data_IF_044040055670
#
_entry.id   IF_044040055670
#
_cell.length_a   1.000
_cell.length_b   1.000
_cell.length_c   1.000
_cell.angle_alpha   90.00
_cell.angle_beta   90.00
_cell.angle_gamma   90.00
#
_symmetry.space_group_name_H-M   'P 1'
#
loop_
_entity.id
_entity.type
_entity.pdbx_description
1 polymer ?
#
# COMPACT_ATOMS: atom_id res chain seq x y z
N UNK A 1 10.05 -8.70 -41.98
CA UNK A 1 10.07 -8.37 -40.78
C UNK A 1 11.98 -7.29 -41.37
N UNK A 2 11.47 -5.81 -40.96
CA UNK A 2 12.86 -5.11 -41.01
C UNK A 2 13.27 -4.80 -39.85
N UNK A 3 14.86 -4.79 -39.05
CA UNK A 3 15.36 -4.46 -38.18
C UNK A 3 14.99 -3.13 -37.01
N UNK A 4 14.09 -2.36 -38.33
CA UNK A 4 13.83 -1.04 -37.82
C UNK A 4 12.34 -1.29 -37.07
N UNK A 5 11.85 -1.91 -37.76
CA UNK A 5 10.25 -2.42 -37.44
C UNK A 5 10.34 -2.95 -35.41
N UNK A 6 11.32 -4.21 -35.93
CA UNK A 6 11.62 -4.69 -34.28
C UNK A 6 12.17 -3.30 -33.55
N UNK A 7 12.79 -2.62 -33.53
CA UNK A 7 13.28 -1.75 -32.62
C UNK A 7 12.02 -0.85 -32.00
N UNK A 8 11.91 0.01 -32.93
CA UNK A 8 10.02 0.45 -33.01
C UNK A 8 9.00 -0.13 -31.91
N UNK A 9 8.97 -1.42 -32.47
CA UNK A 9 7.69 -2.75 -31.44
C UNK A 9 8.59 -2.39 -30.02
N UNK A 10 10.01 -2.13 -29.91
CA UNK A 10 10.33 -2.92 -28.43
C UNK A 10 9.91 -1.33 -27.69
N UNK A 11 10.56 -0.35 -28.29
CA UNK A 11 10.15 1.01 -27.86
C UNK A 11 9.37 1.19 -27.37
N UNK A 12 7.86 1.12 -28.12
CA UNK A 12 6.97 1.22 -27.57
C UNK A 12 5.89 0.55 -26.55
N UNK A 13 6.42 -0.31 -26.71
CA UNK A 13 6.31 -1.70 -25.49
C UNK A 13 7.63 -1.25 -24.04
N UNK A 14 8.23 -0.34 -24.22
CA UNK A 14 8.90 0.12 -23.38
C UNK A 14 8.14 1.14 -22.52
N UNK A 15 7.94 2.15 -23.52
CA UNK A 15 7.06 3.59 -23.31
C UNK A 15 5.83 2.63 -22.60
N UNK A 16 4.98 1.79 -23.49
CA UNK A 16 3.82 1.15 -22.32
C UNK A 16 4.02 0.20 -20.94
N UNK A 17 5.09 0.28 -20.81
CA UNK A 17 5.98 -0.41 -19.56
C UNK A 17 5.61 0.47 -18.43
N UNK A 18 6.56 1.69 -18.83
CA UNK A 18 7.02 2.76 -17.53
C UNK A 18 5.27 3.30 -17.68
N UNK A 19 4.95 3.40 -18.34
CA UNK A 19 2.89 4.15 -18.06
C UNK A 19 1.99 3.62 -17.33
N UNK A 20 2.86 2.14 -17.14
CA UNK A 20 2.16 0.94 -16.13
C UNK A 20 2.58 1.06 -14.77
N UNK A 21 3.95 1.17 -15.05
CA UNK A 21 4.80 1.54 -13.65
C UNK A 21 4.37 3.01 -12.84
N UNK A 22 4.36 3.78 -13.56
CA UNK A 22 4.00 4.72 -12.68
C UNK A 22 2.42 4.68 -12.40
N UNK A 23 1.45 3.79 -12.78
CA UNK A 23 0.26 3.71 -12.31
C UNK A 23 0.61 2.72 -11.34
N UNK A 24 1.27 2.18 -11.54
CA UNK A 24 1.35 0.98 -10.23
C UNK A 24 1.98 1.55 -8.92
N UNK A 25 3.08 2.30 -9.38
CA UNK A 25 3.78 3.44 -8.09
C UNK A 25 2.56 4.37 -7.31
N UNK A 26 1.55 5.20 -8.08
CA UNK A 26 0.54 5.66 -7.52
C UNK A 26 -0.57 4.99 -6.84
N UNK A 27 -0.83 4.23 -7.15
CA UNK A 27 -1.53 3.29 -6.60
C UNK A 27 -1.24 2.41 -5.39
N UNK A 28 0.02 2.24 -5.08
CA UNK A 28 1.11 1.76 -4.33
C UNK A 28 1.20 3.05 -2.92
N UNK A 29 1.12 4.00 -3.84
CA UNK A 29 1.09 5.54 -2.59
C UNK A 29 -0.21 5.43 -2.24
N UNK A 30 -1.36 5.69 -2.89
CA UNK A 30 -2.58 5.38 -2.24
C UNK A 30 -2.53 4.57 -0.94
N UNK A 31 -2.29 3.11 -1.42
CA UNK A 31 -2.77 2.20 -0.60
C UNK A 31 -2.04 1.86 0.89
N UNK A 32 -1.05 2.80 0.40
CA UNK A 32 0.20 3.08 1.65
C UNK A 32 -0.79 4.20 2.40
N UNK A 33 -1.55 5.37 2.03
CA UNK A 33 -2.31 6.27 3.19
C UNK A 33 -3.26 5.44 3.39
N UNK A 34 -4.08 4.82 2.92
CA UNK A 34 -5.08 3.80 3.46
C UNK A 34 -4.97 3.43 4.48
N UNK A 35 -3.47 2.49 4.51
CA UNK A 35 -2.86 1.40 5.82
C UNK A 35 -2.91 2.32 6.72
N UNK A 36 -1.92 3.73 6.31
CA UNK A 36 -1.79 4.71 7.56
C UNK A 36 -3.49 5.04 8.46
N UNK A 37 -4.09 5.22 7.90
CA UNK A 37 -5.61 5.61 8.12
C UNK A 37 -6.37 4.66 8.67
N UNK A 38 -6.21 3.23 8.72
CA UNK A 38 -6.55 2.10 9.39
C UNK A 38 -5.60 1.70 10.57
N UNK A 39 -4.49 1.92 10.31
CA UNK A 39 -3.70 1.84 11.89
C UNK A 39 -4.12 3.39 13.15
N UNK A 40 -4.13 4.19 12.20
CA UNK A 40 -4.73 5.04 13.21
C UNK A 40 -6.05 5.16 13.89
N UNK A 41 -7.26 4.24 13.00
CA UNK A 41 -8.43 3.97 13.30
C UNK A 41 -8.09 2.92 14.30
N UNK A 42 -7.27 2.05 14.46
CA UNK A 42 -7.01 0.70 15.10
C UNK A 42 -6.35 1.12 16.47
N UNK A 43 -5.50 2.44 16.36
CA UNK A 43 -5.12 2.31 17.69
C UNK A 43 -6.61 3.28 18.80
N UNK A 44 -7.00 3.69 17.87
CA UNK A 44 -8.28 4.76 18.81
C UNK A 44 -9.48 3.76 19.33
N UNK A 45 -9.22 2.30 18.17
CA UNK A 45 -10.22 1.19 18.84
C UNK A 45 -9.64 0.56 19.60
N UNK A 46 -8.28 0.12 20.02
CA UNK A 46 -7.66 -0.12 21.15
C UNK A 46 -8.19 0.75 22.47
N UNK A 47 -7.41 1.93 22.57
CA UNK A 47 -7.71 2.52 22.94
C UNK A 47 -9.45 2.63 23.91
N UNK A 48 -10.12 2.34 23.07
CA UNK A 48 -11.56 2.42 23.60
C UNK A 48 -11.80 1.13 24.40
N UNK A 49 -11.41 0.16 23.64
CA UNK A 49 -11.03 -0.94 24.46
C UNK A 49 -10.45 -1.08 25.64
N UNK A 50 -9.08 -0.92 25.60
CA UNK A 50 -8.75 -0.57 27.05
C UNK A 50 -9.40 0.29 28.52
N UNK A 51 -9.89 1.66 27.77
CA UNK A 51 -10.73 2.44 28.68
C UNK A 51 -12.23 1.73 29.44
N UNK A 52 -12.29 0.54 28.34
CA UNK A 52 -13.50 -0.39 29.29
C UNK A 52 -13.40 -1.73 29.37
N UNK A 53 -12.39 -1.76 29.51
CA UNK A 53 -11.95 -3.30 29.92
C UNK A 53 -11.35 -2.82 31.33
N UNK A 54 -12.35 -3.89 32.17
CA UNK A 54 -11.28 -3.37 33.67
C UNK A 54 -10.28 -4.47 34.20
N UNK A 55 -9.68 -5.32 33.18
CA UNK A 55 -8.62 -6.04 33.68
C UNK A 55 -6.96 -4.96 33.65
N UNK A 56 -7.25 -4.23 32.90
CA UNK A 56 -6.00 -3.51 32.75
C UNK A 56 -5.13 -4.01 32.05
N UNK A 57 -5.71 -4.72 30.79
CA UNK A 57 -4.28 -5.65 29.68
C UNK A 57 -4.47 -4.30 28.55
N UNK A 58 -3.60 -4.35 28.18
CA UNK A 58 -3.27 -3.21 27.04
C UNK A 58 -3.04 -4.30 25.59
N UNK A 59 -4.46 -3.62 24.33
CA UNK A 59 -4.66 -4.37 23.74
C UNK A 59 -3.91 -3.94 21.96
N UNK A 60 -3.20 -4.81 21.60
CA UNK A 60 -2.24 -4.52 20.81
C UNK A 60 -2.68 -5.29 19.35
N UNK A 61 -3.63 -4.59 18.20
CA UNK A 61 -4.08 -5.18 17.10
C UNK A 61 -2.71 -4.74 16.02
N UNK A 62 -2.39 -3.85 15.84
CA UNK A 62 -1.52 -2.45 15.27
C UNK A 62 -0.41 -2.70 15.05
N UNK A 63 0.06 -3.49 16.66
CA UNK A 63 1.33 -3.99 16.50
C UNK A 63 1.20 -5.15 16.85
N UNK A 64 2.09 -6.00 15.53
CA UNK A 64 2.40 -7.74 15.65
C UNK A 64 3.21 -7.31 16.97
N UNK A 65 2.97 -8.52 17.66
CA UNK A 65 3.44 -8.86 18.85
C UNK A 65 4.88 -9.71 18.58
N UNK A 66 6.00 -9.03 19.17
CA UNK A 66 7.49 -9.43 18.76
C UNK A 66 7.70 -11.14 19.43
#
# INVERSE_FOLDING_TARGET
MSAFGDIMGGLKTVMALTDKVEALSKDADLLRGELRDIDRRLVRVETVIEITRSDGVTLRIAKDPD
#
